data_IF_857085707518
#
_entry.id   IF_857085707518
#
_cell.length_a   1.000
_cell.length_b   1.000
_cell.length_c   1.000
_cell.angle_alpha   90.00
_cell.angle_beta   90.00
_cell.angle_gamma   90.00
#
_symmetry.space_group_name_H-M   'P 1'
#
loop_
_entity.id
_entity.type
_entity.pdbx_description
1 polymer ?
#
# COMPACT_ATOMS: atom_id res chain seq x y z
N UNK A 1 0.16 -1.33 15.65
CA UNK A 1 0.56 -0.70 15.07
C UNK A 1 0.02 -0.31 13.83
N UNK A 2 0.11 1.04 13.39
CA UNK A 2 -0.23 1.80 12.40
C UNK A 2 0.88 1.39 10.85
N UNK A 3 0.64 1.78 10.10
CA UNK A 3 1.53 1.25 9.27
C UNK A 3 0.96 2.67 7.91
N UNK A 4 1.82 3.93 8.31
CA UNK A 4 1.40 5.01 7.72
C UNK A 4 1.55 4.94 5.81
N UNK A 5 0.75 5.54 4.70
CA UNK A 5 0.66 5.15 4.04
C UNK A 5 0.26 6.71 3.27
N UNK A 6 0.48 7.15 2.08
CA UNK A 6 -0.34 8.00 0.52
C UNK A 6 -0.97 7.29 0.11
N UNK A 7 -2.44 7.66 -0.52
CA UNK A 7 -3.21 7.19 -1.47
C UNK A 7 -2.63 8.13 -2.36
N UNK A 8 -2.32 7.55 -4.22
CA UNK A 8 -1.94 8.11 -4.91
C UNK A 8 -2.71 8.38 -6.53
N UNK A 9 -2.92 8.47 -7.24
CA UNK A 9 -3.38 8.03 -8.35
C UNK A 9 -2.79 8.68 -9.65
N UNK A 10 -2.63 8.01 -10.40
CA UNK A 10 -2.45 8.30 -12.16
C UNK A 10 -3.53 8.17 -13.08
N UNK A 11 -3.73 9.13 -13.73
CA UNK A 11 -4.83 9.01 -14.56
C UNK A 11 -5.81 7.90 -14.37
N UNK A 12 -6.39 8.01 -12.92
CA UNK A 12 -7.14 7.26 -12.78
C UNK A 12 -7.16 5.30 -11.85
N UNK A 13 -5.90 5.06 -12.62
CA UNK A 13 -4.79 4.36 -11.99
C UNK A 13 -4.51 4.55 -10.46
N UNK A 14 -4.85 3.93 -9.62
CA UNK A 14 -4.55 4.52 -8.11
C UNK A 14 -3.68 3.53 -7.27
N UNK A 15 -2.96 4.04 -6.22
CA UNK A 15 -1.96 3.25 -5.82
C UNK A 15 -1.64 3.53 -4.04
N UNK A 16 -1.20 2.78 -3.58
CA UNK A 16 -1.09 2.66 -1.78
C UNK A 16 0.27 3.01 -2.01
N UNK A 17 1.12 4.14 -1.37
CA UNK A 17 2.46 4.08 -1.77
C UNK A 17 3.04 4.58 0.23
N UNK A 18 3.99 3.12 0.09
CA UNK A 18 4.49 3.74 1.25
C UNK A 18 6.25 4.06 1.63
N UNK A 19 6.50 4.80 2.27
CA UNK A 19 7.69 4.96 2.74
C UNK A 19 8.38 3.80 3.07
N UNK A 20 9.53 3.82 2.12
CA UNK A 20 10.55 2.56 2.41
C UNK A 20 11.86 3.11 2.03
N UNK A 21 12.27 4.08 2.08
CA UNK A 21 13.52 4.83 1.82
C UNK A 21 14.91 4.14 2.80
N UNK A 22 14.06 3.42 4.67
CA UNK A 22 15.29 3.58 5.28
C UNK A 22 15.41 2.11 5.68
N UNK A 23 14.72 0.90 4.41
CA UNK A 23 15.54 -0.32 4.46
C UNK A 23 15.18 -1.00 3.10
N UNK A 24 16.00 -2.48 2.60
CA UNK A 24 15.88 -2.71 1.75
C UNK A 24 14.65 -3.55 1.36
N UNK A 25 14.30 -4.00 2.88
CA UNK A 25 13.31 -4.85 3.02
C UNK A 25 11.83 -4.27 2.79
N UNK A 26 10.47 -4.69 1.57
CA UNK A 26 9.79 -4.15 1.86
C UNK A 26 8.73 -4.05 3.32
N UNK A 27 8.28 -3.57 3.87
CA UNK A 27 7.49 -3.00 4.89
C UNK A 27 6.22 -4.04 5.14
N UNK A 28 5.57 -4.60 3.63
CA UNK A 28 4.74 -5.41 3.47
C UNK A 28 4.58 -6.74 2.79
N UNK A 29 4.28 -7.75 3.18
CA UNK A 29 4.83 -8.93 2.41
C UNK A 29 3.26 -9.09 1.16
N UNK A 30 3.54 -9.80 0.03
CA UNK A 30 2.62 -9.88 -1.20
C UNK A 30 1.29 -10.25 -0.44
N UNK A 31 1.52 -11.07 0.35
CA UNK A 31 -0.10 -11.66 0.45
C UNK A 31 -0.82 -10.62 1.53
N UNK A 32 -0.43 -9.36 2.44
CA UNK A 32 -0.73 -8.09 3.06
C UNK A 32 -1.26 -7.41 1.71
N UNK A 33 0.15 -6.63 0.90
CA UNK A 33 0.09 -6.05 0.10
C UNK A 33 -1.65 -6.53 -1.12
N UNK A 34 -2.08 -7.67 -1.26
CA UNK A 34 -3.11 -8.43 -1.80
C UNK A 34 -4.56 -7.79 -1.03
N UNK A 35 -4.22 -7.69 0.15
CA UNK A 35 -5.63 -7.68 1.10
C UNK A 35 -5.55 -6.21 1.48
N UNK A 36 -4.24 -5.00 1.30
CA UNK A 36 -4.47 -3.90 1.16
C UNK A 36 -5.48 -3.60 -0.30
N UNK A 37 -4.56 -3.76 -0.99
CA UNK A 37 -5.47 -3.55 -2.17
C UNK A 37 -6.99 -3.96 -2.40
N UNK A 38 -7.64 -4.82 -1.59
CA UNK A 38 -9.51 -5.17 -1.87
C UNK A 38 -9.90 -3.86 -1.84
N UNK A 39 -10.69 -3.63 -2.58
CA UNK A 39 -11.38 -1.94 -2.46
C UNK A 39 -12.83 -2.08 -1.55
N UNK A 40 -13.39 -3.41 -0.94
CA UNK A 40 -14.04 -3.51 -0.12
C UNK A 40 -14.03 -3.78 1.35
N UNK A 41 -12.94 -4.52 1.80
CA UNK A 41 -12.07 -4.68 3.09
C UNK A 41 -10.99 -4.33 3.23
N UNK A 42 -10.40 -3.61 1.98
CA UNK A 42 -9.04 -2.85 2.17
C UNK A 42 -9.11 -1.19 1.88
N UNK A 43 -7.97 -1.19 1.65
CA UNK A 43 -7.76 0.71 1.25
C UNK A 43 -8.14 0.85 -0.19
N UNK A 44 -8.48 -0.21 -0.97
CA UNK A 44 -8.00 -0.39 -2.35
C UNK A 44 -6.93 -0.25 -3.52
#
# INVERSE_FOLDING_TARGET
>A
MALEFTKYHGLGNDFILLDNLHTSTPLVTPQRAKQMCDRHFGIG
#
